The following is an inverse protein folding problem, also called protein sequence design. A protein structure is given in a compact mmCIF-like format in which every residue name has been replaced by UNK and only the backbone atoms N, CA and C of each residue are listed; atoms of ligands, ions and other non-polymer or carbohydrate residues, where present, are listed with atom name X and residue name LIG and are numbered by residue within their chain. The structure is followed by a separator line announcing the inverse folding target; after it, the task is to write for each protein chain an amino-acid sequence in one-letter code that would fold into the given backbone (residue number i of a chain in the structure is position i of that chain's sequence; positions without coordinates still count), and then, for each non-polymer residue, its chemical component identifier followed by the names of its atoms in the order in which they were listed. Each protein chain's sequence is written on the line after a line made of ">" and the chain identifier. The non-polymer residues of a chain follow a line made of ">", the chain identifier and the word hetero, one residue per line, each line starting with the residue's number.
data_IF_229634708516
#
_entry.id   IF_229634708516
#
_cell.length_a   1.000
_cell.length_b   1.000
_cell.length_c   1.000
_cell.angle_alpha   90.00
_cell.angle_beta   90.00
_cell.angle_gamma   90.00
#
_symmetry.space_group_name_H-M   'P 1'
#
loop_
_entity.id
_entity.type
_entity.pdbx_description
1 polymer ?
#
# COMPACT_ATOMS: atom_id res chain seq x y z
N UNK A 1 -45.42 30.15 -71.31
CA UNK A 1 -46.30 30.65 -70.10
C UNK A 1 -46.03 30.40 -69.45
N UNK A 2 -45.19 31.09 -68.64
CA UNK A 2 -45.74 32.07 -67.32
C UNK A 2 -46.16 31.47 -66.16
N UNK A 3 -45.93 31.97 -65.26
CA UNK A 3 -45.85 33.56 -64.57
C UNK A 3 -45.18 33.44 -63.41
N UNK A 4 -43.63 34.08 -62.91
CA UNK A 4 -43.66 34.41 -61.94
C UNK A 4 -45.04 35.22 -60.79
N UNK A 5 -44.90 35.55 -59.54
CA UNK A 5 -44.67 36.66 -59.20
C UNK A 5 -43.63 36.61 -57.56
N UNK A 6 -42.93 37.47 -57.79
CA UNK A 6 -42.19 38.37 -56.80
C UNK A 6 -43.00 38.58 -54.99
N UNK A 7 -43.12 38.15 -53.85
CA UNK A 7 -43.17 38.96 -52.84
C UNK A 7 -42.04 39.30 -51.71
N UNK A 8 -41.36 39.77 -51.85
CA UNK A 8 -40.69 40.84 -50.55
C UNK A 8 -41.42 40.86 -48.91
N UNK A 9 -40.74 40.21 -48.35
CA UNK A 9 -40.80 41.85 -46.52
C UNK A 9 -40.04 40.16 -45.98
N UNK A 10 -39.59 40.52 -44.99
CA UNK A 10 -39.05 41.37 -44.14
C UNK A 10 -37.94 41.39 -43.91
N UNK A 11 -36.89 42.02 -43.20
CA UNK A 11 -35.59 42.32 -42.59
C UNK A 11 -35.71 42.80 -41.22
N UNK A 12 -36.70 41.91 -40.08
CA UNK A 12 -36.77 42.09 -39.29
C UNK A 12 -36.55 41.10 -37.98
N UNK A 13 -35.50 40.44 -37.55
CA UNK A 13 -35.39 39.17 -36.52
C UNK A 13 -34.26 38.68 -35.73
N UNK A 14 -32.86 39.30 -36.73
CA UNK A 14 -31.51 38.48 -36.63
C UNK A 14 -30.72 39.19 -35.91
N UNK A 15 -31.19 40.14 -34.83
CA UNK A 15 -30.45 40.68 -33.67
C UNK A 15 -30.84 40.45 -32.36
N UNK A 16 -31.57 39.30 -31.61
CA UNK A 16 -32.03 39.29 -30.49
C UNK A 16 -31.23 37.93 -30.12
N UNK A 17 -30.52 37.11 -30.96
CA UNK A 17 -30.23 35.98 -30.42
C UNK A 17 -28.47 35.83 -30.12
N UNK A 18 -27.55 36.91 -30.46
CA UNK A 18 -26.45 37.48 -30.30
C UNK A 18 -26.11 38.05 -28.69
N UNK A 19 -26.90 38.16 -28.19
CA UNK A 19 -27.04 38.44 -26.43
C UNK A 19 -26.72 37.39 -24.95
N UNK A 20 -27.36 36.75 -25.48
CA UNK A 20 -27.61 35.48 -24.74
C UNK A 20 -26.13 34.55 -24.61
N UNK A 21 -25.71 34.60 -25.13
CA UNK A 21 -24.41 32.96 -24.98
C UNK A 21 -23.12 33.89 -24.57
N UNK A 22 -22.83 34.72 -23.73
CA UNK A 22 -21.69 35.48 -22.98
C UNK A 22 -21.86 35.38 -21.53
N UNK A 23 -22.67 34.95 -21.11
CA UNK A 23 -22.61 35.01 -19.33
C UNK A 23 -23.41 33.42 -19.20
N UNK A 24 -22.09 32.38 -19.47
CA UNK A 24 -22.38 30.89 -18.38
C UNK A 24 -20.66 30.54 -18.54
N UNK A 25 -19.64 30.71 -18.37
CA UNK A 25 -18.31 30.47 -18.53
C UNK A 25 -17.39 31.39 -17.30
N UNK A 26 -18.42 31.25 -16.19
CA UNK A 26 -17.28 31.12 -14.89
C UNK A 26 -17.46 30.13 -14.43
N UNK A 27 -16.31 29.27 -14.90
CA UNK A 27 -16.04 27.94 -14.15
C UNK A 27 -15.19 28.05 -13.01
N UNK A 28 -16.11 27.28 -11.72
CA UNK A 28 -16.07 27.41 -10.78
C UNK A 28 -14.51 26.73 -10.59
N UNK A 29 -13.35 27.52 -10.30
CA UNK A 29 -12.30 27.08 -9.86
C UNK A 29 -12.71 26.11 -8.69
N UNK A 30 -12.54 24.64 -9.42
CA UNK A 30 -12.75 23.67 -7.76
C UNK A 30 -11.35 23.78 -7.03
N UNK A 31 -11.71 24.14 -5.79
CA UNK A 31 -11.11 24.21 -4.59
C UNK A 31 -10.20 22.91 -4.55
N UNK A 32 -8.94 23.32 -5.35
CA UNK A 32 -7.73 22.00 -4.65
C UNK A 32 -8.07 21.65 -2.92
N UNK A 33 -8.63 20.28 -2.76
CA UNK A 33 -8.43 19.99 -1.53
C UNK A 33 -7.25 20.38 -0.68
N UNK A 34 -6.88 20.88 0.47
CA UNK A 34 -6.16 21.17 1.32
C UNK A 34 -5.68 19.51 1.83
N UNK A 35 -4.13 19.70 2.23
CA UNK A 35 -3.17 18.42 2.02
C UNK A 35 -4.41 17.82 3.13
N UNK A 36 -4.67 17.00 3.35
CA UNK A 36 -5.25 15.76 4.43
C UNK A 36 -4.02 15.10 4.74
N UNK A 37 -3.42 15.92 5.61
CA UNK A 37 -2.27 15.04 6.36
C UNK A 37 -1.86 15.88 7.16
N UNK A 38 -2.85 15.91 8.48
CA UNK A 38 -2.67 15.58 10.14
C UNK A 38 -2.70 14.41 9.86
N UNK A 39 -1.82 13.41 9.81
CA UNK A 39 -2.00 12.17 10.77
C UNK A 39 -2.02 12.37 11.99
N UNK A 40 -2.82 12.39 13.21
CA UNK A 40 -3.20 12.27 14.55
C UNK A 40 -1.43 11.46 14.75
N UNK A 41 -1.18 12.15 15.84
CA UNK A 41 -0.03 11.84 16.47
C UNK A 41 -0.30 10.25 16.90
N UNK A 42 0.55 9.32 16.39
CA UNK A 42 0.18 7.90 16.53
C UNK A 42 0.23 8.13 18.09
N UNK A 43 -0.14 6.98 18.92
CA UNK A 43 -0.31 7.07 20.50
C UNK A 43 0.51 6.30 20.97
N UNK A 44 1.25 5.70 22.05
CA UNK A 44 2.32 5.04 22.25
C UNK A 44 1.74 4.00 22.30
N UNK A 45 0.63 3.21 22.60
CA UNK A 45 0.64 1.70 22.22
C UNK A 45 0.45 1.63 20.90
N UNK A 46 0.44 2.71 19.54
CA UNK A 46 0.52 2.28 18.49
C UNK A 46 2.11 2.57 17.85
N UNK A 47 2.75 3.03 18.47
CA UNK A 47 4.13 2.85 18.45
C UNK A 47 4.68 1.76 18.76
N UNK A 48 4.31 1.38 19.57
CA UNK A 48 5.27 0.12 20.37
C UNK A 48 4.20 -0.84 19.49
N UNK A 49 3.12 -1.35 18.77
CA UNK A 49 2.72 -2.36 17.94
C UNK A 49 3.23 -1.81 16.84
N UNK A 50 3.89 -0.96 15.78
CA UNK A 50 4.42 -0.77 15.29
C UNK A 50 6.06 -1.46 15.46
N UNK A 51 7.10 -1.60 16.35
CA UNK A 51 7.90 -1.18 16.81
C UNK A 51 8.03 -3.07 16.62
N UNK A 52 6.89 -3.70 17.36
CA UNK A 52 6.75 -5.15 17.68
C UNK A 52 6.75 -5.57 16.47
N UNK A 53 5.64 -5.19 15.46
CA UNK A 53 5.37 -5.73 13.58
C UNK A 53 6.58 -6.02 13.15
N UNK A 54 7.76 -4.43 13.10
CA UNK A 54 8.82 -4.62 12.78
C UNK A 54 9.81 -5.29 13.11
N UNK A 55 9.75 -5.57 14.50
CA UNK A 55 10.71 -6.58 14.86
C UNK A 55 10.18 -8.18 14.40
N UNK A 56 8.87 -8.42 14.20
CA UNK A 56 9.25 -9.76 13.27
C UNK A 56 9.38 -9.87 12.13
N UNK A 57 8.98 -8.51 11.16
CA UNK A 57 9.67 -8.37 9.69
C UNK A 57 11.23 -8.67 9.76
N UNK A 58 11.81 -7.99 10.86
CA UNK A 58 13.63 -8.05 10.75
C UNK A 58 13.41 -9.51 11.59
N UNK A 59 12.84 -10.32 11.87
CA UNK A 59 13.02 -11.68 12.54
C UNK A 59 13.51 -11.06 13.90
N UNK A 60 13.67 -9.97 14.46
CA UNK A 60 13.75 -9.88 16.01
C UNK A 60 13.27 -10.88 17.27
N UNK A 61 11.59 -11.26 16.44
CA UNK A 61 10.42 -11.90 16.85
C UNK A 61 10.38 -13.17 15.94
N UNK A 62 10.18 -14.59 16.37
CA UNK A 62 9.91 -15.73 15.33
C UNK A 62 8.26 -15.58 15.70
N UNK A 63 7.93 -16.43 14.22
CA UNK A 63 6.15 -17.32 14.33
C UNK A 63 6.48 -18.43 15.78
N UNK A 64 5.19 -18.25 16.28
CA UNK A 64 5.03 -19.20 16.91
C UNK A 64 5.94 -18.54 18.64
N UNK A 65 6.41 -17.68 18.48
CA UNK A 65 7.44 -17.11 19.69
C UNK A 65 6.51 -16.36 20.92
N UNK A 66 6.93 -16.78 22.19
CA UNK A 66 5.88 -15.97 22.70
C UNK A 66 6.37 -15.18 23.31
N UNK A 67 5.37 -13.55 23.71
CA UNK A 67 5.95 -12.61 23.80
C UNK A 67 5.89 -11.77 25.36
N UNK A 68 6.83 -11.77 26.18
CA UNK A 68 7.09 -11.36 27.71
C UNK A 68 6.64 -10.30 27.99
N UNK A 69 5.41 -9.70 28.48
CA UNK A 69 5.42 -8.34 28.79
C UNK A 69 6.02 -7.70 29.64
N UNK A 70 7.20 -8.61 30.29
CA UNK A 70 8.23 -8.07 31.41
C UNK A 70 9.22 -7.48 30.03
N UNK A 71 9.87 -8.35 29.46
CA UNK A 71 10.64 -7.78 28.58
C UNK A 71 10.31 -7.15 27.40
N UNK A 72 9.39 -6.64 27.06
CA UNK A 72 8.82 -5.91 26.51
C UNK A 72 8.92 -4.57 26.92
N UNK A 73 8.43 -4.51 28.43
CA UNK A 73 8.72 -3.47 29.00
C UNK A 73 10.22 -2.66 29.12
N UNK A 74 10.96 -3.50 29.26
CA UNK A 74 12.33 -3.44 29.81
C UNK A 74 13.15 -3.01 28.35
N UNK A 75 12.93 -3.58 27.43
CA UNK A 75 13.68 -3.25 25.93
C UNK A 75 12.99 -1.85 25.22
N UNK A 76 11.62 -1.40 25.27
CA UNK A 76 11.01 -0.53 24.78
C UNK A 76 10.89 0.70 25.45
N UNK A 77 11.28 0.57 26.64
CA UNK A 77 11.32 1.73 28.07
C UNK A 77 9.81 2.72 27.87
N UNK A 78 8.58 1.52 27.82
CA UNK A 78 7.55 1.94 28.45
C UNK A 78 6.66 1.09 29.44
N UNK A 79 5.74 1.72 30.06
CA UNK A 79 5.15 1.40 30.75
C UNK A 79 4.47 -0.07 30.48
N UNK A 80 4.21 -0.84 31.57
CA UNK A 80 2.93 -2.54 31.15
C UNK A 80 1.88 -2.80 30.71
N UNK A 81 0.90 -0.93 31.13
CA UNK A 81 0.11 -0.64 30.76
C UNK A 81 -0.15 -0.77 28.83
N UNK A 82 0.85 0.18 28.64
CA UNK A 82 1.35 0.04 27.01
C UNK A 82 1.55 -0.51 26.15
N UNK A 83 2.75 -1.80 26.56
CA UNK A 83 2.97 -3.08 26.37
C UNK A 83 1.40 -3.60 25.90
N UNK A 84 0.64 -4.13 26.75
CA UNK A 84 -0.57 -4.56 27.11
C UNK A 84 -1.82 -4.22 26.17
N UNK A 85 -1.87 -2.54 25.98
CA UNK A 85 -2.79 -1.85 24.55
C UNK A 85 -2.20 -2.22 23.83
N UNK A 86 -0.52 -1.96 23.25
CA UNK A 86 -0.03 -3.00 21.80
C UNK A 86 -0.15 -4.19 21.32
N UNK A 87 -0.04 -5.06 22.69
CA UNK A 87 -0.37 -6.32 22.03
C UNK A 87 -2.08 -6.61 21.88
N UNK A 88 -2.78 -5.99 22.77
CA UNK A 88 -4.48 -5.96 22.09
C UNK A 88 -4.57 -5.46 20.39
N UNK A 89 -3.91 -4.20 20.20
CA UNK A 89 -4.05 -3.99 18.59
C UNK A 89 -3.05 -4.86 18.11
N UNK A 90 -2.38 -5.57 18.40
CA UNK A 90 -1.62 -6.72 17.12
C UNK A 90 -2.51 -7.97 17.00
N UNK A 91 -3.20 -8.18 18.80
CA UNK A 91 -4.13 -9.05 18.47
C UNK A 91 -5.45 -8.70 17.40
N UNK A 92 -6.18 -7.50 17.35
CA UNK A 92 -7.05 -6.96 16.98
C UNK A 92 -6.91 -7.18 15.49
N UNK A 93 -5.67 -6.89 15.26
CA UNK A 93 -5.11 -7.14 13.52
C UNK A 93 -4.50 -8.78 13.13
N UNK A 94 -4.75 -9.22 14.02
CA UNK A 94 -4.52 -10.79 13.65
C UNK A 94 -2.92 -11.24 13.64
N UNK A 95 -2.35 -10.52 14.66
CA UNK A 95 -0.45 -10.34 14.41
C UNK A 95 -0.24 -11.80 15.31
N UNK A 96 -0.95 -11.73 16.84
CA UNK A 96 -0.98 -12.46 17.90
C UNK A 96 -2.25 -12.65 18.37
N UNK A 97 -1.86 -13.88 19.02
CA UNK A 97 -2.59 -14.52 20.03
C UNK A 97 -2.57 -14.28 21.18
N UNK A 98 -3.46 -14.02 21.99
CA UNK A 98 -3.90 -13.53 23.51
C UNK A 98 -4.37 -14.37 24.20
N UNK A 99 -3.74 -15.64 24.86
CA UNK A 99 -4.14 -16.74 25.72
C UNK A 99 -3.89 -16.16 27.17
N UNK A 100 -5.03 -16.53 27.79
CA UNK A 100 -5.48 -16.49 29.39
C UNK A 100 -4.32 -17.13 29.75
N UNK A 101 -3.72 -16.42 30.98
CA UNK A 101 -2.52 -16.94 31.55
C UNK A 101 -1.48 -17.30 31.03
N UNK A 102 -1.40 -17.62 29.35
CA UNK A 102 0.17 -17.47 28.75
C UNK A 102 0.72 -16.23 28.07
N UNK A 103 -0.17 -15.72 28.24
CA UNK A 103 0.46 -14.55 27.36
C UNK A 103 0.11 -13.83 25.94
N UNK A 104 0.82 -13.19 24.83
CA UNK A 104 0.55 -13.08 23.44
C UNK A 104 1.89 -13.82 23.12
N UNK A 105 1.29 -14.83 22.02
CA UNK A 105 1.68 -15.41 20.93
C UNK A 105 1.94 -15.09 19.10
N UNK A 106 2.90 -14.75 18.76
CA UNK A 106 2.85 -14.34 17.40
C UNK A 106 2.46 -15.53 16.65
N UNK A 107 1.21 -15.24 16.19
CA UNK A 107 0.19 -16.63 14.77
C UNK A 107 1.65 -16.49 14.05
N UNK A 108 0.93 -18.01 13.55
CA UNK A 108 1.42 -18.57 12.40
C UNK A 108 0.19 -18.41 11.54
N UNK A 109 0.39 -17.64 9.80
CA UNK A 109 -0.51 -18.02 9.03
C UNK A 109 -0.42 -18.73 8.39
N UNK A 110 -1.69 -19.57 8.31
CA UNK A 110 -1.84 -21.10 7.30
C UNK A 110 -1.91 -20.39 5.79
N UNK A 111 -2.46 -21.71 5.06
CA UNK A 111 -2.34 -21.07 3.29
C UNK A 111 -3.37 -20.78 3.39
N UNK A 112 -4.94 -20.88 4.33
CA UNK A 112 -5.86 -20.08 3.86
C UNK A 112 -5.96 -18.58 3.87
N UNK A 113 -4.98 -18.47 5.41
CA UNK A 113 -4.88 -16.65 6.14
C UNK A 113 -4.36 -16.42 4.65
N UNK A 114 -2.74 -16.35 4.46
CA UNK A 114 -1.82 -16.53 3.44
C UNK A 114 -2.68 -16.15 2.47
N UNK A 115 -3.69 -16.64 1.81
CA UNK A 115 -4.26 -16.44 0.48
C UNK A 115 -5.50 -15.44 0.43
N UNK A 116 -6.36 -15.39 1.41
CA UNK A 116 -7.04 -14.43 2.23
C UNK A 116 -6.25 -13.06 1.65
N UNK A 117 -5.41 -13.31 3.18
CA UNK A 117 -4.53 -11.78 2.70
C UNK A 117 -3.83 -11.10 1.85
N UNK A 118 -3.57 -12.26 0.94
CA UNK A 118 -2.88 -11.86 -0.48
C UNK A 118 -3.63 -11.21 -1.63
N UNK A 119 -4.88 -11.96 -1.70
CA UNK A 119 -6.33 -11.33 -2.28
C UNK A 119 -6.26 -9.60 -1.31
N UNK A 120 -6.78 -9.21 -0.50
CA UNK A 120 -6.94 -8.13 0.17
C UNK A 120 -5.71 -7.07 -0.32
N UNK A 121 -4.05 -7.64 -0.24
CA UNK A 121 -3.11 -6.77 -0.39
C UNK A 121 -3.41 -6.37 -1.78
N UNK A 122 -3.77 -7.51 -3.00
CA UNK A 122 -3.41 -7.37 -3.87
C UNK A 122 -4.47 -6.13 -4.53
N UNK A 123 -5.39 -6.34 -3.97
CA UNK A 123 -6.90 -5.07 -4.77
C UNK A 123 -6.15 -3.67 -3.61
N UNK A 124 -5.36 -3.63 -2.39
CA UNK A 124 -5.60 -2.27 -1.67
C UNK A 124 -4.00 -1.77 -2.77
N UNK A 125 -3.03 -3.06 -2.66
CA UNK A 125 -1.83 -2.27 -3.40
C UNK A 125 -1.79 -1.72 -5.10
N UNK A 126 -2.72 -2.37 -5.34
CA UNK A 126 -3.13 -1.90 -7.02
C UNK A 126 -3.15 -0.27 -6.90
N UNK A 127 -4.57 -0.30 -6.06
CA UNK A 127 -5.17 1.05 -5.98
C UNK A 127 -4.04 1.67 -5.68
N UNK A 128 -3.19 1.25 -4.44
CA UNK A 128 -2.13 2.35 -4.40
C UNK A 128 -0.90 2.76 -5.24
N UNK A 129 -0.39 1.90 -6.23
CA UNK A 129 0.23 2.16 -7.18
C UNK A 129 -0.50 2.87 -8.13
N UNK A 130 -1.95 2.69 -8.50
CA UNK A 130 -2.80 3.60 -9.73
C UNK A 130 -2.75 5.22 -9.02
N UNK A 131 -2.94 5.43 -7.50
CA UNK A 131 -3.07 6.57 -6.67
C UNK A 131 -1.59 7.68 -7.22
N UNK A 132 -0.27 6.46 -6.72
CA UNK A 132 0.86 7.12 -6.94
C UNK A 132 1.25 7.23 -8.19
N UNK A 133 0.97 6.59 -9.01
CA UNK A 133 0.95 7.34 -10.91
C UNK A 133 0.62 8.80 -10.57
N UNK A 134 -0.73 8.65 -10.22
CA UNK A 134 -1.73 10.09 -10.42
C UNK A 134 -0.88 11.35 -9.67
N UNK A 135 -0.33 11.00 -8.76
CA UNK A 135 0.59 11.71 -7.83
C UNK A 135 1.87 12.36 -8.37
N UNK A 136 2.49 11.08 -9.06
CA UNK A 136 4.08 10.95 -9.37
C UNK A 136 4.97 12.47 -9.54
N UNK A 137 4.05 13.64 -10.25
CA UNK A 137 4.74 14.14 -10.80
C UNK A 137 4.54 15.78 -9.82
N UNK A 138 3.68 15.15 -8.72
CA UNK A 138 3.37 16.64 -7.61
C UNK A 138 5.04 16.62 -6.88
N UNK A 139 5.67 17.88 -7.17
CA UNK A 139 6.98 17.79 -6.26
C UNK A 139 8.58 16.64 -6.01
N UNK A 140 8.35 16.42 -5.54
CA UNK A 140 9.60 15.71 -5.26
C UNK A 140 9.22 14.10 -5.72
N UNK A 141 7.97 13.81 -5.62
CA UNK A 141 7.66 12.32 -5.82
C UNK A 141 8.43 11.52 -6.32
N UNK A 142 8.58 11.84 -7.49
CA UNK A 142 9.40 10.81 -8.52
C UNK A 142 10.66 10.61 -8.29
N UNK A 143 11.36 11.40 -7.88
CA UNK A 143 12.80 11.36 -7.59
C UNK A 143 12.88 10.74 -6.06
N UNK A 144 11.79 10.88 -5.16
CA UNK A 144 11.72 10.15 -3.82
C UNK A 144 11.08 7.53 -4.74
N UNK A 145 10.57 8.54 -5.18
CA UNK A 145 9.91 6.65 -5.83
C UNK A 145 11.22 5.94 -6.72
N UNK A 146 11.62 6.75 -7.31
CA UNK A 146 12.81 6.05 -7.79
C UNK A 146 14.01 5.44 -7.20
N UNK A 147 14.77 6.79 -5.87
CA UNK A 147 15.85 6.61 -4.94
C UNK A 147 15.11 4.91 -4.12
N UNK A 148 13.81 4.95 -3.88
CA UNK A 148 13.29 3.78 -3.17
C UNK A 148 13.16 2.50 -3.66
N UNK A 149 13.15 2.55 -5.02
CA UNK A 149 13.11 1.19 -6.57
C UNK A 149 14.26 1.01 -6.71
N UNK A 150 15.28 1.97 -6.87
CA UNK A 150 16.89 1.52 -6.96
C UNK A 150 17.45 0.95 -5.78
N UNK A 151 17.03 1.43 -4.58
CA UNK A 151 17.63 0.60 -3.54
C UNK A 151 17.02 -0.59 -3.08
N UNK A 152 15.61 -1.01 -3.28
CA UNK A 152 15.16 -2.49 -3.70
C UNK A 152 15.75 -2.71 -4.28
N UNK A 153 16.00 -2.69 -5.59
CA UNK A 153 16.46 -3.52 -6.68
C UNK A 153 17.64 -3.61 -6.27
N UNK A 154 18.92 -3.27 -6.12
CA UNK A 154 20.34 -3.47 -5.43
C UNK A 154 20.38 -4.45 -4.73
N UNK A 155 19.36 -3.97 -3.78
CA UNK A 155 19.23 -5.55 -2.11
C UNK A 155 18.88 -6.93 -2.24
N UNK A 156 17.89 -6.96 -3.51
CA UNK A 156 17.23 -8.01 -4.15
C UNK A 156 18.44 -9.00 -4.48
N UNK A 157 19.45 -9.65 -3.57
CA UNK A 157 20.10 -10.41 -3.83
C UNK A 157 20.14 -11.71 -2.49
N UNK A 158 20.61 -12.66 -2.37
CA UNK A 158 20.14 -14.08 -1.59
C UNK A 158 21.20 -13.86 -0.29
N UNK A 159 22.01 -12.95 -0.76
CA UNK A 159 23.24 -12.19 1.02
C UNK A 159 22.75 -11.37 1.45
N UNK A 160 21.47 -10.60 1.20
CA UNK A 160 21.07 -9.34 1.57
C UNK A 160 19.92 -9.41 2.04
N UNK A 161 19.26 -10.33 2.77
CA UNK A 161 18.10 -10.58 3.48
C UNK A 161 17.39 -9.96 4.31
N UNK A 162 18.23 -9.04 5.28
CA UNK A 162 18.00 -8.73 6.40
C UNK A 162 17.47 -7.05 5.41
N UNK A 163 18.12 -6.73 4.34
CA UNK A 163 18.50 -5.26 3.93
C UNK A 163 17.31 -5.12 2.44
N UNK A 164 17.16 -6.22 2.04
CA UNK A 164 15.67 -6.83 1.18
C UNK A 164 14.20 -6.22 1.89
N UNK A 165 14.40 -6.73 3.18
CA UNK A 165 12.97 -6.91 3.71
C UNK A 165 13.28 -5.06 3.98
N UNK A 166 13.78 -4.44 4.53
CA UNK A 166 13.66 -3.25 4.59
C UNK A 166 13.29 -2.36 4.02
N UNK A 167 14.56 -2.52 2.49
CA UNK A 167 13.84 -1.27 1.44
C UNK A 167 12.58 -2.19 0.70
N UNK A 168 12.21 -2.94 0.78
CA UNK A 168 10.96 -3.64 0.67
C UNK A 168 10.01 -2.72 1.04
N UNK A 169 9.72 -2.62 2.48
CA UNK A 169 8.76 -2.44 3.31
C UNK A 169 8.54 -0.31 2.96
N UNK A 170 10.49 0.49 3.16
CA UNK A 170 10.57 1.71 2.21
C UNK A 170 10.18 1.55 1.12
N UNK A 171 9.83 0.80 -0.02
CA UNK A 171 9.64 1.36 -1.32
C UNK A 171 7.84 0.83 -1.20
N UNK A 172 7.28 0.35 -0.66
CA UNK A 172 5.86 0.27 -0.50
C UNK A 172 5.39 1.66 0.44
N UNK A 173 5.72 2.11 1.39
CA UNK A 173 5.61 3.74 2.09
C UNK A 173 6.11 4.46 1.61
N UNK A 174 6.87 4.44 0.82
CA UNK A 174 7.23 5.81 -0.44
C UNK A 174 6.02 5.61 -1.09
N UNK A 175 5.34 4.79 -1.69
CA UNK A 175 4.17 4.67 -2.75
C UNK A 175 3.18 4.83 -2.16
N UNK A 176 2.69 4.18 -0.97
CA UNK A 176 1.53 4.71 -0.08
C UNK A 176 1.32 6.11 0.20
N UNK A 177 2.60 6.33 0.48
CA UNK A 177 2.85 8.25 1.22
C UNK A 177 2.82 9.05 -0.10
N UNK A 178 3.13 8.48 -1.81
CA UNK A 178 2.47 9.12 -2.48
C UNK A 178 0.95 9.27 -2.95
N UNK A 179 0.65 8.15 -2.81
CA UNK A 179 -0.85 8.11 -3.13
C UNK A 179 -1.45 8.64 -2.53
N UNK A 180 -1.10 9.37 -1.37
CA UNK A 180 -1.91 10.22 -0.50
C UNK A 180 -3.46 9.78 -0.34
N UNK A 181 -3.42 8.81 0.38
CA UNK A 181 -4.80 7.89 0.85
C UNK A 181 -5.06 7.79 2.12
N UNK A 182 -5.87 8.33 3.01
CA UNK A 182 -5.92 8.40 4.19
C UNK A 182 -6.29 6.91 4.54
N UNK A 183 -7.78 6.85 3.99
CA UNK A 183 -8.40 5.35 3.90
C UNK A 183 -7.84 4.06 3.39
N UNK A 184 -7.17 4.18 2.67
CA UNK A 184 -5.92 3.43 1.99
C UNK A 184 -5.01 2.84 3.10
N UNK A 185 -4.67 4.16 4.18
CA UNK A 185 -3.30 3.59 5.05
C UNK A 185 -4.13 3.18 6.29
N UNK A 186 -5.81 3.77 6.34
CA UNK A 186 -6.48 2.86 7.61
C UNK A 186 -6.42 1.33 7.68
N UNK A 187 -6.78 0.76 5.74
CA UNK A 187 -7.57 -0.23 5.87
C UNK A 187 -6.52 -1.08 5.56
N UNK A 188 -5.50 -0.65 5.53
CA UNK A 188 -4.28 -1.74 4.68
C UNK A 188 -3.90 -2.33 5.92
N UNK A 189 -3.65 -3.95 6.07
CA UNK A 189 -3.30 -4.54 6.82
C UNK A 189 -1.40 -4.87 7.20
N UNK A 190 -0.83 -4.06 7.19
CA UNK A 190 0.71 -3.51 7.56
C UNK A 190 1.41 -4.77 8.39
N UNK A 191 0.81 -4.64 9.60
CA UNK A 191 1.00 -5.43 10.53
C UNK A 191 1.19 -7.32 9.75
N UNK A 192 -0.62 -7.96 9.39
CA UNK A 192 0.05 -8.78 8.81
C UNK A 192 0.67 -9.40 7.48
N UNK A 193 0.62 -8.28 6.90
CA UNK A 193 2.02 -8.30 5.74
C UNK A 193 3.43 -8.49 6.17
N UNK A 194 3.59 -8.01 7.08
CA UNK A 194 5.02 -8.27 8.05
C UNK A 194 5.00 -9.32 8.42
N UNK A 195 4.24 -9.40 8.75
CA UNK A 195 3.76 -11.20 9.92
C UNK A 195 4.18 -12.32 8.18
N UNK A 196 3.28 -12.19 6.98
CA UNK A 196 3.48 -13.00 5.68
C UNK A 196 4.79 -12.88 5.69
N UNK A 197 5.17 -11.85 5.61
CA UNK A 197 6.96 -12.08 4.94
C UNK A 197 8.03 -12.31 5.74
N UNK A 198 8.14 -11.74 6.82
CA UNK A 198 9.00 -12.95 8.15
C UNK A 198 8.44 -14.37 7.63
N UNK A 199 7.39 -14.98 7.77
CA UNK A 199 7.10 -16.01 7.30
C UNK A 199 8.00 -16.78 6.37
N UNK A 200 7.58 -16.28 5.04
CA UNK A 200 7.62 -16.98 4.08
C UNK A 200 8.69 -16.08 2.94
N UNK A 201 9.64 -14.93 3.39
CA UNK A 201 10.03 -14.66 2.60
C UNK A 201 11.83 -16.01 2.42
N UNK A 202 11.87 -16.83 3.09
CA UNK A 202 13.20 -17.71 3.17
C UNK A 202 12.84 -18.82 2.41
N UNK A 203 11.29 -18.66 1.45
CA UNK A 203 10.81 -19.59 0.51
C UNK A 203 11.57 -19.42 -0.43
N UNK A 204 11.75 -18.35 -0.65
CA UNK A 204 12.02 -17.67 -2.21
C UNK A 204 13.41 -18.43 -2.59
N UNK A 205 13.35 -19.02 -3.99
CA UNK A 205 14.42 -19.25 -4.52
C UNK A 205 15.31 -17.71 -5.42
N UNK A 206 16.93 -18.04 -5.37
CA UNK A 206 17.45 -17.10 -6.29
C UNK A 206 16.72 -16.64 -7.43
N UNK A 207 16.23 -17.69 -8.64
CA UNK A 207 15.25 -17.40 -9.33
C UNK A 207 13.92 -16.50 -9.36
N UNK A 208 12.90 -17.24 -7.88
CA UNK A 208 11.82 -16.14 -7.53
C UNK A 208 12.84 -15.09 -7.33
N UNK A 209 13.71 -14.00 -6.64
CA UNK A 209 14.38 -13.04 -6.29
C UNK A 209 14.42 -12.46 -7.66
N UNK A 210 15.03 -13.12 -9.06
CA UNK A 210 15.51 -12.60 -10.04
C UNK A 210 14.19 -11.71 -10.92
N UNK A 211 13.28 -12.16 -10.93
CA UNK A 211 11.79 -12.49 -11.46
C UNK A 211 11.46 -11.40 -10.60
N UNK A 212 11.49 -11.13 -9.77
CA UNK A 212 10.78 -10.20 -8.81
C UNK A 212 11.62 -8.81 -8.89
N UNK A 213 12.63 -8.76 -9.44
CA UNK A 213 13.16 -7.51 -9.65
C UNK A 213 12.95 -6.78 -10.58
N UNK A 214 12.63 -7.99 -11.78
CA UNK A 214 11.93 -7.79 -12.93
C UNK A 214 10.30 -7.25 -12.89
N UNK A 215 9.69 -7.66 -12.33
CA UNK A 215 8.37 -6.92 -11.83
C UNK A 215 8.37 -5.63 -10.79
N UNK A 216 9.73 -5.52 -9.89
CA UNK A 216 9.74 -4.00 -9.44
C UNK A 216 10.11 -3.02 -10.48
N UNK A 217 10.92 -3.32 -11.38
CA UNK A 217 11.16 -2.41 -12.96
C UNK A 217 10.19 -2.20 -13.67
N UNK A 218 9.16 -2.87 -13.90
CA UNK A 218 7.76 -2.60 -14.08
C UNK A 218 7.18 -1.94 -13.44
N UNK A 219 6.97 -2.53 -12.00
CA UNK A 219 5.62 -1.80 -11.56
C UNK A 219 6.17 -0.11 -11.24
N UNK A 220 7.71 -0.02 -11.14
CA UNK A 220 8.19 1.37 -10.99
C UNK A 220 8.28 2.12 -12.17
N UNK A 221 8.56 1.56 -13.33
CA UNK A 221 8.37 2.43 -14.79
C UNK A 221 6.70 2.86 -14.92
N UNK A 222 6.02 2.17 -14.64
CA UNK A 222 4.90 2.73 -14.89
C UNK A 222 4.15 3.48 -14.55
N UNK A 223 4.43 3.81 -12.84
CA UNK A 223 3.98 4.69 -11.89
C UNK A 223 5.11 5.95 -12.17
N UNK A 224 6.17 6.15 -12.76
CA UNK A 224 6.98 7.14 -13.15
C UNK A 224 6.47 7.86 -14.54
N UNK A 225 6.10 6.92 -15.28
CA UNK A 225 5.49 7.31 -16.65
C UNK A 225 3.89 7.99 -16.01
N UNK A 226 3.30 7.43 -15.37
CA UNK A 226 2.25 8.52 -14.77
C UNK A 226 0.93 7.33 -15.26
N UNK A 227 1.46 6.37 -15.36
CA UNK A 227 0.14 5.48 -16.02
C UNK A 227 -0.31 4.51 -14.89
N UNK A 228 -1.60 5.10 -14.49
CA UNK A 228 -2.06 4.75 -13.60
C UNK A 228 -3.28 3.02 -13.60
N UNK A 229 -3.09 2.99 -15.28
CA UNK A 229 -3.65 1.42 -15.20
C UNK A 229 -2.41 0.71 -15.57
N UNK A 230 -1.58 0.83 -16.00
CA UNK A 230 -0.86 -0.01 -16.25
C UNK A 230 0.04 -0.41 -14.91
N UNK A 231 0.35 0.79 -13.98
CA UNK A 231 0.86 0.76 -12.44
C UNK A 231 0.16 -0.31 -11.61
N UNK A 232 -1.56 -0.38 -11.64
CA UNK A 232 -2.68 -1.10 -11.06
C UNK A 232 -2.34 -2.36 -11.31
N UNK A 233 -2.57 -2.56 -12.62
CA UNK A 233 -1.94 -4.17 -13.60
C UNK A 233 -1.08 -4.76 -13.01
N UNK A 234 0.46 -3.63 -13.41
CA UNK A 234 1.56 -4.44 -12.82
C UNK A 234 1.25 -4.95 -11.47
N UNK A 235 1.08 -4.12 -10.59
CA UNK A 235 0.89 -4.42 -9.27
C UNK A 235 0.51 -5.55 -8.30
N UNK A 236 -0.56 -5.93 -9.03
CA UNK A 236 -2.01 -6.86 -9.23
C UNK A 236 -1.23 -7.82 -9.56
N UNK A 237 -1.14 -8.34 -10.55
CA UNK A 237 0.08 -9.09 -11.33
C UNK A 237 1.60 -9.81 -10.18
N UNK A 238 2.22 -8.84 -9.56
CA UNK A 238 2.87 -9.01 -8.78
C UNK A 238 2.83 -10.12 -7.91
N UNK A 239 1.47 -9.59 -7.31
CA UNK A 239 0.60 -10.00 -5.82
C UNK A 239 -0.05 -11.29 -5.70
N UNK A 240 -0.48 -11.81 -6.98
CA UNK A 240 -0.46 -12.80 -7.94
C UNK A 240 0.22 -14.05 -7.89
N UNK A 241 1.56 -13.32 -8.39
CA UNK A 241 2.95 -14.15 -8.52
C UNK A 241 3.52 -14.25 -7.57
N UNK A 242 3.41 -13.15 -6.19
CA UNK A 242 3.81 -13.58 -5.06
C UNK A 242 3.15 -14.93 -4.48
N UNK A 243 1.96 -15.07 -4.31
CA UNK A 243 1.16 -16.33 -4.26
C UNK A 243 1.50 -17.51 -4.60
N UNK A 244 1.69 -17.63 -6.31
CA UNK A 244 1.79 -18.55 -6.85
C UNK A 244 3.21 -19.08 -6.86
N UNK A 245 4.31 -18.01 -6.07
CA UNK A 245 5.32 -18.57 -5.77
C UNK A 245 5.56 -19.25 -3.93
N UNK A 246 4.64 -18.69 -3.23
CA UNK A 246 5.08 -19.18 -1.82
C UNK A 246 3.97 -19.77 -0.64
N UNK A 247 2.25 -19.77 -1.51
CA UNK A 247 1.33 -20.51 -1.62
C UNK A 247 1.65 -22.06 -1.59
N UNK A 248 2.39 -22.33 -2.15
CA UNK A 248 2.61 -24.22 -2.57
C UNK A 248 3.79 -24.71 -1.79
N UNK A 249 4.54 -23.48 -1.12
CA UNK A 249 5.55 -23.79 -0.34
C UNK A 249 5.39 -23.43 1.32
N UNK A 250 4.22 -23.10 1.27
CA UNK A 250 3.47 -23.35 3.19
C UNK A 250 2.94 -25.05 2.91
N UNK A 251 4.19 -25.70 3.99
CA UNK A 251 4.03 -27.03 4.52
C UNK A 251 3.02 -26.02 5.50
N UNK A 252 2.13 -27.09 6.08
CA UNK A 252 1.25 -27.16 7.51
C UNK A 252 2.27 -27.21 8.42
N UNK A 253 2.61 -26.03 9.16
CA UNK A 253 2.83 -26.00 10.37
C UNK A 253 2.06 -26.81 11.88
N UNK A 254 2.21 -28.05 11.40
CA UNK A 254 1.70 -28.82 12.57
C UNK A 254 2.26 -28.11 13.71
N UNK A 255 1.29 -27.50 14.85
CA UNK A 255 1.75 -27.24 16.05
C UNK A 255 1.82 -28.71 16.94
N UNK A 256 3.18 -28.92 17.24
CA UNK A 256 3.26 -30.31 18.03
C UNK A 256 3.17 -29.95 19.20
#
# INVERSE_FOLDING_TARGET
>A
MNDTPTATATRAGATKIVKAAKTAAAAKAVKTPAPIAAQHPRSTPDRVADAISKGILMRRFTVGQRLVEADLTRDLGVSRSTVREALRILASSGVVDLTPHRGAVIRSLDREDAASLLGVLEVLTGLAARLAAANIQIGNNAKRFEAAAQKLIEANTPEALDRVLDERANYYKVMFDIANSGELNRVLPQARAHLFRAQFYHSLTTTDLRSMVAEYRAITAAILEGDQAKAEARTRKHLQKTGERTLPRMTAFSLA
#
